data_IF_216736258971
#
_entry.id   IF_216736258971
#
_cell.length_a   1.000
_cell.length_b   1.000
_cell.length_c   1.000
_cell.angle_alpha   90.00
_cell.angle_beta   90.00
_cell.angle_gamma   90.00
#
_symmetry.space_group_name_H-M   'P 1'
#
loop_
_entity.id
_entity.type
_entity.pdbx_description
1 polymer ?
#
# COMPACT_ATOMS: atom_id res chain seq x y z
N UNK A 1 -2.88 -6.20 -26.91
CA UNK A 1 -2.08 -6.62 -28.22
C UNK A 1 -0.27 -5.71 -27.81
N UNK A 2 -0.21 -4.80 -28.03
CA UNK A 2 1.03 -3.91 -28.00
C UNK A 2 2.04 -4.02 -26.53
N UNK A 3 1.25 -4.23 -25.50
CA UNK A 3 1.50 -4.41 -24.16
C UNK A 3 2.12 -5.93 -24.14
N UNK A 4 1.76 -6.94 -24.75
CA UNK A 4 1.86 -8.15 -24.73
C UNK A 4 2.95 -8.21 -25.97
N UNK A 5 3.03 -7.60 -26.77
CA UNK A 5 4.60 -7.98 -27.83
C UNK A 5 5.59 -7.29 -27.09
N UNK A 6 5.35 -6.52 -26.18
CA UNK A 6 6.80 -5.81 -25.22
C UNK A 6 7.47 -6.43 -24.42
N UNK A 7 6.51 -7.19 -23.76
CA UNK A 7 6.58 -8.66 -22.83
C UNK A 7 7.44 -9.81 -23.30
N UNK A 8 6.96 -10.39 -24.27
CA UNK A 8 7.31 -11.55 -25.33
C UNK A 8 8.47 -11.37 -25.83
N UNK A 9 9.06 -9.93 -26.32
CA UNK A 9 10.22 -9.26 -27.11
C UNK A 9 11.31 -9.33 -25.79
N UNK A 10 10.52 -9.32 -24.73
CA UNK A 10 11.94 -9.27 -23.71
C UNK A 10 12.08 -10.80 -23.22
N UNK A 11 11.35 -11.42 -23.15
CA UNK A 11 11.16 -12.92 -22.72
C UNK A 11 12.59 -13.43 -23.73
N UNK A 12 12.19 -13.90 -24.91
CA UNK A 12 12.96 -13.64 -25.86
C UNK A 12 14.75 -13.55 -25.48
N UNK A 13 15.06 -12.93 -24.86
CA UNK A 13 16.05 -11.89 -24.64
C UNK A 13 16.71 -12.30 -23.19
N UNK A 14 16.30 -13.21 -22.38
CA UNK A 14 16.22 -14.36 -21.10
C UNK A 14 16.46 -15.10 -21.53
N UNK A 15 18.26 -16.35 -21.82
CA UNK A 15 18.87 -17.19 -21.77
C UNK A 15 17.73 -18.33 -20.99
N UNK A 16 17.19 -19.07 -20.79
CA UNK A 16 17.15 -20.23 -19.96
C UNK A 16 17.97 -21.15 -19.62
N UNK A 17 18.43 -20.13 -18.00
CA UNK A 17 19.69 -21.10 -17.36
C UNK A 17 20.11 -19.84 -16.99
N UNK A 18 20.40 -18.84 -17.11
CA UNK A 18 20.79 -17.58 -16.24
C UNK A 18 20.29 -17.44 -14.78
N UNK A 19 20.50 -18.09 -13.77
CA UNK A 19 19.91 -17.51 -12.77
C UNK A 19 19.83 -15.99 -12.47
N UNK A 20 19.03 -14.91 -12.16
CA UNK A 20 19.03 -13.75 -12.07
C UNK A 20 20.35 -13.60 -10.37
N UNK A 21 21.64 -12.73 -10.87
CA UNK A 21 22.52 -12.89 -9.54
C UNK A 21 22.04 -12.28 -8.62
N UNK A 22 22.52 -12.69 -7.68
CA UNK A 22 21.59 -12.54 -6.32
C UNK A 22 21.63 -10.75 -5.96
N UNK A 23 20.28 -9.90 -5.98
CA UNK A 23 19.99 -8.87 -5.77
C UNK A 23 19.86 -8.57 -4.34
N UNK A 24 21.02 -7.50 -4.10
CA UNK A 24 21.41 -7.32 -2.80
C UNK A 24 19.88 -6.84 -1.89
N UNK A 25 19.25 -7.61 -1.24
CA UNK A 25 18.19 -7.47 -0.31
C UNK A 25 18.27 -6.27 0.82
N UNK A 26 16.98 -5.75 1.17
CA UNK A 26 17.12 -4.77 2.34
C UNK A 26 18.23 -5.85 3.63
N UNK A 27 19.29 -5.58 3.94
CA UNK A 27 20.13 -6.04 4.74
C UNK A 27 19.34 -5.91 6.28
N UNK A 28 19.34 -6.76 6.70
CA UNK A 28 18.63 -6.47 8.69
C UNK A 28 19.55 -5.61 9.09
N UNK A 29 20.88 -5.17 8.84
CA UNK A 29 21.80 -3.97 9.50
C UNK A 29 21.68 -2.51 8.53
N UNK A 30 20.74 -2.20 8.13
CA UNK A 30 20.34 -1.11 6.95
C UNK A 30 19.39 -0.05 8.25
N UNK A 31 20.09 0.91 8.45
CA UNK A 31 19.72 1.92 9.14
C UNK A 31 19.44 2.96 8.17
N UNK A 32 17.65 3.10 8.54
CA UNK A 32 16.93 4.26 7.44
C UNK A 32 17.10 5.20 7.99
N UNK A 33 16.53 6.76 7.43
CA UNK A 33 15.97 8.05 7.53
C UNK A 33 14.66 7.80 7.04
N UNK A 34 13.39 7.84 7.92
CA UNK A 34 12.01 7.53 7.89
C UNK A 34 11.75 9.21 6.93
N UNK A 35 10.95 9.66 5.77
CA UNK A 35 10.47 11.00 5.29
C UNK A 35 11.32 11.88 5.78
N UNK A 36 12.52 11.66 5.11
CA UNK A 36 13.17 12.76 4.13
C UNK A 36 12.72 13.69 3.73
N UNK A 37 11.78 14.69 3.91
CA UNK A 37 10.78 15.52 3.29
C UNK A 37 11.39 16.57 3.09
N UNK A 38 12.35 17.11 3.46
CA UNK A 38 12.90 18.54 3.60
C UNK A 38 14.53 18.64 3.47
N UNK A 39 15.18 19.97 2.72
CA UNK A 39 16.40 20.02 2.11
C UNK A 39 17.35 19.50 3.84
N UNK A 40 16.66 20.13 4.75
CA UNK A 40 17.36 20.31 6.06
C UNK A 40 17.40 18.69 6.85
N UNK A 41 16.28 17.98 6.75
CA UNK A 41 16.33 16.37 7.17
C UNK A 41 17.74 15.64 6.09
N UNK A 42 16.78 15.61 4.89
CA UNK A 42 17.94 15.16 3.66
C UNK A 42 19.47 15.00 4.19
N UNK A 43 19.96 16.52 4.27
CA UNK A 43 21.10 16.65 4.54
C UNK A 43 21.46 16.23 5.67
N UNK A 44 20.50 15.99 6.76
CA UNK A 44 21.12 15.56 8.14
C UNK A 44 21.64 14.57 8.58
N UNK A 45 20.92 13.34 7.50
CA UNK A 45 20.83 12.10 7.01
C UNK A 45 22.38 11.10 6.00
N UNK A 46 22.68 12.55 4.94
CA UNK A 46 23.83 12.25 4.46
C UNK A 46 24.81 12.35 4.96
N UNK A 47 25.31 13.34 5.76
CA UNK A 47 26.39 13.93 6.90
C UNK A 47 26.48 12.42 7.71
N UNK A 48 25.72 11.62 8.37
CA UNK A 48 25.69 10.23 9.07
C UNK A 48 25.79 9.59 8.79
N UNK A 49 27.15 8.96 9.02
CA UNK A 49 27.65 7.76 8.19
C UNK A 49 26.97 6.09 8.76
N UNK A 50 26.41 6.38 9.75
CA UNK A 50 25.38 4.96 10.41
C UNK A 50 24.19 4.98 9.09
N UNK A 51 23.68 6.12 9.02
CA UNK A 51 22.71 6.01 7.88
C UNK A 51 22.88 5.48 6.67
N UNK A 52 22.53 4.18 6.08
CA UNK A 52 22.67 3.35 4.72
C UNK A 52 21.83 3.72 4.12
N UNK A 53 20.27 3.83 4.40
CA UNK A 53 19.08 4.33 3.35
C UNK A 53 18.55 5.21 3.67
N UNK A 54 17.87 6.30 2.79
CA UNK A 54 17.13 7.58 2.74
C UNK A 54 15.22 7.05 2.35
N UNK A 55 14.50 6.54 2.88
CA UNK A 55 12.96 6.86 2.96
C UNK A 55 12.58 8.23 2.84
N UNK A 56 11.76 8.82 1.74
CA UNK A 56 10.95 10.21 1.64
C UNK A 56 9.61 9.96 0.75
N UNK A 57 8.73 10.23 1.49
CA UNK A 57 7.17 9.87 0.81
C UNK A 57 7.36 11.62 -0.23
N UNK A 58 6.27 10.89 -1.78
CA UNK A 58 6.61 12.09 -2.92
C UNK A 58 4.79 12.26 -3.17
N UNK A 59 4.70 13.52 -3.09
CA UNK A 59 3.52 14.16 -3.42
C UNK A 59 3.65 15.12 -4.76
N UNK A 60 2.89 15.25 -5.17
CA UNK A 60 2.60 16.39 -6.81
C UNK A 60 1.84 17.58 -5.87
N UNK A 61 3.02 19.03 -5.56
CA UNK A 61 2.28 19.86 -5.09
C UNK A 61 2.56 20.89 -6.49
N UNK A 62 1.39 22.10 -5.38
CA UNK A 62 1.50 23.59 -6.74
C UNK A 62 2.99 24.37 -6.03
N UNK A 63 3.54 25.15 -7.38
CA UNK A 63 4.90 25.43 -7.22
C UNK A 63 4.36 26.76 -6.89
N UNK A 64 5.13 27.07 -5.93
CA UNK A 64 4.63 28.45 -4.80
C UNK A 64 4.97 30.10 -6.48
N UNK A 65 5.69 29.77 -6.69
CA UNK A 65 5.81 30.85 -7.66
C UNK A 65 5.90 30.46 -9.58
N UNK A 66 4.94 29.72 -9.45
CA UNK A 66 3.88 29.48 -11.01
C UNK A 66 2.55 28.98 -10.85
N UNK A 67 1.78 29.43 -10.89
CA UNK A 67 0.39 29.08 -11.21
C UNK A 67 -0.12 28.47 -11.93
N UNK A 68 -0.77 27.39 -11.60
CA UNK A 68 -1.50 26.07 -12.34
C UNK A 68 0.37 24.80 -12.78
N UNK A 69 1.02 25.00 -12.35
CA UNK A 69 1.87 24.33 -12.29
C UNK A 69 2.53 23.55 -11.12
N UNK A 70 2.24 22.53 -10.77
CA UNK A 70 2.45 21.48 -9.82
C UNK A 70 3.84 20.43 -10.26
N UNK A 71 4.47 20.31 -9.35
CA UNK A 71 6.02 19.20 -9.28
C UNK A 71 5.76 18.25 -8.40
N UNK A 72 6.56 17.17 -8.40
CA UNK A 72 6.73 16.16 -7.61
C UNK A 72 8.14 16.93 -6.31
N UNK A 73 7.24 16.71 -5.55
CA UNK A 73 7.84 17.06 -3.89
C UNK A 73 8.00 15.99 -2.84
N UNK A 74 9.19 15.96 -2.14
CA UNK A 74 9.34 15.32 -0.70
C UNK A 74 8.56 15.68 0.00
N UNK A 75 7.59 14.70 0.17
CA UNK A 75 6.35 15.61 1.48
C UNK A 75 5.36 14.66 1.67
N UNK A 76 5.40 14.51 2.66
CA UNK A 76 4.42 13.23 3.68
C UNK A 76 3.11 14.13 4.05
N UNK A 77 1.83 13.40 3.69
CA UNK A 77 0.53 13.81 4.00
C UNK A 77 0.57 13.95 5.45
N UNK A 78 0.18 15.37 5.75
CA UNK A 78 -0.87 15.77 7.27
C UNK A 78 -2.04 15.78 7.02
N UNK A 79 -2.91 15.24 8.43
CA UNK A 79 -3.99 15.49 8.39
C UNK A 79 -4.28 17.12 8.91
N UNK A 80 -3.84 17.88 9.67
CA UNK A 80 -3.41 19.09 10.32
C UNK A 80 -3.57 20.41 9.33
N UNK A 81 -2.87 19.66 8.02
CA UNK A 81 -2.28 21.07 7.14
C UNK A 81 -2.20 20.28 5.78
N UNK A 82 -1.96 21.56 4.72
CA UNK A 82 -1.44 21.34 3.11
C UNK A 82 -0.10 20.62 3.22
N UNK A 83 0.24 19.24 2.87
CA UNK A 83 1.88 19.23 2.91
C UNK A 83 3.03 20.54 2.38
N UNK A 84 4.02 20.35 2.75
CA UNK A 84 4.66 21.84 2.70
C UNK A 84 6.48 20.77 2.73
N UNK A 85 7.11 21.06 1.40
CA UNK A 85 8.71 21.03 1.64
C UNK A 85 9.44 22.12 0.77
N UNK A 86 10.20 22.24 1.15
CA UNK A 86 11.37 22.98 0.26
C UNK A 86 12.07 22.32 -0.51
N UNK A 87 11.89 20.69 -0.25
CA UNK A 87 12.47 19.69 -1.54
C UNK A 87 12.08 19.42 -2.54
N UNK A 88 12.22 19.58 -3.56
CA UNK A 88 11.91 19.00 -4.93
C UNK A 88 12.12 17.35 -5.10
N UNK A 89 11.91 16.53 -5.85
CA UNK A 89 11.99 15.26 -5.96
C UNK A 89 12.98 15.46 -7.08
N UNK A 90 13.55 16.42 -8.07
CA UNK A 90 14.81 16.51 -8.79
C UNK A 90 16.25 16.88 -7.69
N UNK A 91 15.80 17.64 -6.89
CA UNK A 91 16.51 17.99 -6.02
C UNK A 91 17.04 17.02 -5.16
N UNK A 92 16.06 16.24 -4.48
CA UNK A 92 16.61 14.95 -3.75
C UNK A 92 17.64 14.20 -4.19
N UNK A 93 17.01 13.56 -5.59
CA UNK A 93 17.70 12.94 -6.25
C UNK A 93 19.48 13.15 -7.07
N UNK A 94 19.36 14.66 -7.50
CA UNK A 94 20.61 15.11 -7.54
C UNK A 94 21.41 14.95 -5.61
N UNK A 95 21.03 15.50 -4.69
CA UNK A 95 21.49 15.46 -3.50
C UNK A 95 21.67 13.67 -3.02
N UNK A 96 21.04 12.84 -3.78
CA UNK A 96 21.36 11.23 -3.36
C UNK A 96 22.38 10.42 -4.06
N UNK A 97 22.58 11.60 -5.88
CA UNK A 97 23.31 10.92 -6.62
C UNK A 97 24.75 11.68 -6.06
N UNK A 98 24.78 12.79 -5.62
CA UNK A 98 26.18 13.42 -5.24
C UNK A 98 26.67 12.68 -3.97
N UNK A 99 26.08 12.47 -2.86
CA UNK A 99 26.28 11.68 -1.84
C UNK A 99 27.18 10.29 -2.61
N UNK A 100 25.67 9.24 -3.13
CA UNK A 100 26.58 8.51 -4.09
C UNK A 100 26.39 7.02 -3.12
N UNK A 101 26.15 7.33 -1.56
CA UNK A 101 26.36 6.27 -0.69
C UNK A 101 25.04 5.75 -0.38
N UNK A 102 23.92 6.32 -0.15
CA UNK A 102 22.87 6.34 0.17
C UNK A 102 21.74 4.84 -0.50
N UNK A 103 21.19 3.85 -0.08
CA UNK A 103 20.10 3.36 -0.90
C UNK A 103 18.58 4.28 -0.74
N UNK A 104 18.06 3.99 -1.55
CA UNK A 104 16.46 5.20 -1.76
C UNK A 104 15.25 3.98 -1.87
N UNK A 105 14.47 4.52 -0.84
CA UNK A 105 13.15 4.27 -0.98
C UNK A 105 11.89 5.14 -0.83
N UNK A 106 11.35 5.34 -2.42
CA UNK A 106 10.90 6.45 -2.91
C UNK A 106 9.02 6.16 -2.44
N UNK A 107 8.64 6.57 -1.75
CA UNK A 107 7.55 6.51 -1.54
C UNK A 107 6.06 7.44 -1.54
N UNK A 108 5.47 6.67 -2.59
CA UNK A 108 4.46 7.76 -3.72
C UNK A 108 3.11 7.42 -2.66
N UNK A 109 2.77 9.05 -2.17
CA UNK A 109 1.65 9.32 -1.49
C UNK A 109 0.52 9.74 -2.45
N UNK A 110 1.20 9.99 -4.30
CA UNK A 110 -0.02 10.70 -5.16
C UNK A 110 0.25 9.92 -6.26
N UNK A 111 -0.85 9.63 -6.91
CA UNK A 111 -0.90 9.12 -8.16
C UNK A 111 -0.39 9.66 -9.28
N UNK A 112 -0.37 11.21 -9.17
CA UNK A 112 0.41 12.09 -10.09
C UNK A 112 1.26 11.98 -10.30
N UNK A 113 2.23 12.09 -9.42
CA UNK A 113 3.75 12.74 -9.13
C UNK A 113 4.23 11.05 -9.92
N UNK A 114 3.63 9.60 -9.92
CA UNK A 114 4.42 8.36 -10.46
C UNK A 114 5.41 8.63 -11.54
N UNK A 115 4.52 8.79 -12.55
CA UNK A 115 5.05 8.79 -13.98
C UNK A 115 6.20 9.83 -14.03
N UNK A 116 6.03 11.00 -14.04
CA UNK A 116 6.66 12.13 -13.81
C UNK A 116 8.25 11.82 -13.14
N UNK A 117 7.91 11.17 -11.89
CA UNK A 117 9.53 11.17 -10.81
C UNK A 117 10.05 9.59 -11.88
N UNK A 118 9.11 8.57 -12.24
CA UNK A 118 9.66 6.99 -13.13
C UNK A 118 10.39 8.24 -14.36
N UNK A 119 9.94 9.07 -15.00
CA UNK A 119 10.49 9.59 -16.25
C UNK A 119 11.80 10.54 -15.86
N UNK A 120 11.86 10.62 -14.58
CA UNK A 120 13.49 11.21 -14.06
C UNK A 120 14.10 10.33 -13.83
N UNK A 121 13.85 8.97 -13.18
CA UNK A 121 14.66 7.89 -12.82
C UNK A 121 15.22 6.94 -13.74
N UNK A 122 14.38 6.85 -14.35
CA UNK A 122 15.07 6.39 -15.77
C UNK A 122 16.08 7.38 -16.73
N UNK A 123 16.25 8.60 -16.79
CA UNK A 123 17.43 9.26 -17.16
C UNK A 123 18.80 9.22 -16.02
N UNK A 124 18.45 8.68 -14.94
CA UNK A 124 19.52 9.07 -14.38
C UNK A 124 19.71 7.43 -13.65
N UNK A 125 18.90 6.66 -14.04
CA UNK A 125 19.12 5.45 -13.41
C UNK A 125 20.26 5.00 -13.54
N UNK A 126 21.40 5.36 -14.47
CA UNK A 126 22.91 4.83 -15.20
C UNK A 126 23.81 5.64 -13.73
N UNK A 127 23.62 7.01 -13.42
CA UNK A 127 24.16 6.83 -12.23
C UNK A 127 24.04 6.44 -10.70
N UNK A 128 22.86 6.21 -10.89
CA UNK A 128 22.50 4.96 -9.26
C UNK A 128 22.84 4.12 -9.70
N UNK A 129 23.14 3.16 -10.66
CA UNK A 129 23.80 2.01 -10.97
C UNK A 129 25.24 1.99 -10.76
N UNK A 130 25.87 3.18 -11.53
CA UNK A 130 27.41 3.42 -11.19
C UNK A 130 27.96 3.86 -9.48
N UNK A 131 27.43 4.12 -9.03
CA UNK A 131 27.08 4.01 -7.38
C UNK A 131 26.67 3.06 -6.63
N UNK A 132 25.96 2.10 -7.24
CA UNK A 132 25.78 1.11 -6.72
C UNK A 132 24.01 1.30 -5.48
N UNK A 133 23.98 2.02 -5.89
CA UNK A 133 22.52 2.69 -5.19
C UNK A 133 21.53 1.70 -5.83
N UNK A 134 20.85 0.85 -4.84
CA UNK A 134 19.65 0.32 -5.03
C UNK A 134 18.47 1.09 -4.81
N UNK A 135 17.64 1.21 -5.22
CA UNK A 135 16.18 2.06 -5.26
C UNK A 135 15.30 0.98 -5.08
N UNK A 136 14.06 0.96 -4.32
CA UNK A 136 13.12 1.05 -4.05
C UNK A 136 11.56 1.75 -4.21
N UNK A 137 10.79 1.51 -5.12
CA UNK A 137 9.48 2.28 -5.69
C UNK A 137 8.20 1.65 -5.13
N UNK A 138 7.74 2.22 -3.73
CA UNK A 138 6.59 2.43 -2.99
C UNK A 138 5.40 2.83 -3.26
N UNK A 139 4.23 2.02 -3.03
CA UNK A 139 2.79 2.59 -3.10
C UNK A 139 2.33 1.50 -2.11
N UNK A 140 1.49 1.95 -1.57
CA UNK A 140 0.31 1.52 -0.93
C UNK A 140 -0.88 1.62 -2.06
N UNK A 141 -1.01 0.35 -2.83
CA UNK A 141 -1.87 -0.20 -3.98
C UNK A 141 -3.04 -0.96 -3.64
N UNK A 142 -3.09 -1.17 -1.88
CA UNK A 142 -4.68 -1.99 -1.88
C UNK A 142 -5.03 -1.50 -0.21
N UNK A 143 -6.69 -1.60 -0.26
CA UNK A 143 -7.18 -0.87 1.42
C UNK A 143 -6.27 -1.53 2.37
N UNK A 144 -6.02 -1.59 3.68
CA UNK A 144 -5.32 -2.31 4.53
C UNK A 144 -5.95 -2.20 5.93
N UNK A 145 -5.31 -2.46 6.55
CA UNK A 145 -6.52 -2.75 8.31
C UNK A 145 -6.41 -1.02 8.68
N UNK A 146 -7.64 -1.11 9.62
CA UNK A 146 -8.29 0.23 9.71
C UNK A 146 -8.37 1.35 8.63
N UNK A 147 -8.36 1.12 7.49
CA UNK A 147 -8.57 1.51 6.24
C UNK A 147 -9.08 1.13 4.65
N UNK A 148 -10.45 0.60 4.77
CA UNK A 148 -11.04 0.23 3.89
C UNK A 148 -11.18 0.82 2.53
N UNK A 149 -10.89 2.37 2.93
CA UNK A 149 -11.51 3.33 1.58
C UNK A 149 -10.91 3.20 0.57
N UNK A 150 -10.76 3.92 -0.78
CA UNK A 150 -10.13 3.75 -2.17
C UNK A 150 -8.66 3.96 -1.71
N UNK A 151 -7.77 3.70 -2.28
CA UNK A 151 -6.41 4.22 -2.50
C UNK A 151 -5.98 5.15 -2.90
N UNK A 152 -4.71 5.72 -2.47
CA UNK A 152 -4.52 6.84 -3.30
C UNK A 152 -3.61 6.44 -4.39
N UNK A 153 -3.26 5.36 -4.95
CA UNK A 153 -2.07 4.74 -6.08
C UNK A 153 -2.82 3.62 -6.52
N UNK A 154 -3.99 3.63 -7.32
CA UNK A 154 -3.88 2.03 -8.40
C UNK A 154 -2.79 1.07 -8.26
N UNK A 155 -2.93 -0.36 -8.48
CA UNK A 155 -1.63 -1.22 -9.00
C UNK A 155 -1.68 -0.68 -10.19
N UNK A 156 -3.26 -1.01 -11.16
CA UNK A 156 -3.00 -0.48 -12.84
C UNK A 156 -2.26 0.82 -13.14
N UNK A 157 -2.10 1.53 -12.67
CA UNK A 157 -1.29 2.64 -12.91
C UNK A 157 0.43 2.15 -12.32
N UNK A 158 0.25 2.22 -11.43
CA UNK A 158 2.12 1.97 -10.41
C UNK A 158 2.66 0.66 -11.37
N UNK A 159 2.23 -0.34 -11.23
CA UNK A 159 2.97 -1.54 -11.87
C UNK A 159 2.97 -1.65 -13.55
N UNK A 160 2.39 -1.24 -14.11
CA UNK A 160 2.76 -1.21 -15.75
C UNK A 160 3.43 0.06 -15.60
N UNK A 161 3.80 1.17 -15.03
CA UNK A 161 4.53 2.37 -15.09
C UNK A 161 6.26 2.12 -14.23
N UNK A 162 6.35 1.11 -13.27
CA UNK A 162 7.27 0.66 -13.01
C UNK A 162 8.23 0.08 -13.93
N UNK A 163 7.53 -1.24 -14.60
CA UNK A 163 7.76 -1.87 -15.85
C UNK A 163 8.52 -1.61 -16.87
N UNK A 164 7.37 -0.05 -17.17
CA UNK A 164 7.93 0.67 -18.51
C UNK A 164 9.12 1.30 -18.07
N UNK A 165 9.60 1.89 -17.27
CA UNK A 165 10.73 2.92 -16.87
C UNK A 165 11.82 2.48 -16.13
N UNK A 166 11.42 1.96 -14.84
CA UNK A 166 12.01 1.48 -14.22
C UNK A 166 12.05 -0.04 -13.54
N UNK A 167 12.12 -1.06 -14.31
CA UNK A 167 12.38 -2.48 -14.18
C UNK A 167 13.14 -3.40 -13.58
N UNK A 168 14.35 -2.43 -13.52
CA UNK A 168 15.41 -2.98 -12.29
C UNK A 168 15.72 -2.28 -10.84
N UNK A 169 14.35 -1.30 -10.50
CA UNK A 169 14.23 -1.35 -9.40
C UNK A 169 13.40 -2.36 -8.77
N UNK A 170 13.36 -2.30 -7.22
CA UNK A 170 12.38 -2.94 -6.31
C UNK A 170 11.04 -2.46 -6.42
N UNK A 171 10.33 -3.29 -6.75
CA UNK A 171 8.71 -3.05 -6.52
C UNK A 171 8.03 -3.02 -5.61
N UNK A 172 8.09 -2.42 -4.63
CA UNK A 172 7.79 -2.20 -3.50
C UNK A 172 6.05 -1.90 -3.09
N UNK A 173 5.50 -3.02 -2.89
CA UNK A 173 3.84 -3.03 -2.83
C UNK A 173 3.30 -3.10 -1.48
N UNK A 174 2.46 -1.88 -1.03
CA UNK A 174 1.79 -1.30 0.35
C UNK A 174 0.15 -1.78 0.48
N UNK A 175 -0.47 -1.97 1.76
CA UNK A 175 -1.32 -1.58 1.80
C UNK A 175 -2.02 -0.32 2.70
N UNK A 176 -2.70 0.69 2.14
CA UNK A 176 -3.26 1.78 2.41
C UNK A 176 -3.60 1.21 4.42
N UNK A 177 -2.92 1.59 5.57
CA UNK A 177 -3.42 0.99 6.35
C UNK A 177 -4.06 2.24 7.29
N UNK A 178 -5.28 2.45 8.31
CA UNK A 178 -5.37 3.29 8.97
C UNK A 178 -4.81 3.66 10.38
N UNK A 179 -4.69 4.76 11.05
CA UNK A 179 -4.83 5.11 12.52
C UNK A 179 -4.92 3.43 13.49
N UNK A 180 -4.57 3.13 14.74
CA UNK A 180 -4.78 1.84 15.38
C UNK A 180 -6.29 2.06 15.86
N UNK A 181 -7.03 1.51 15.31
CA UNK A 181 -8.47 1.29 15.57
C UNK A 181 -9.34 0.02 15.95
N UNK A 182 -10.16 -0.38 15.17
CA UNK A 182 -10.58 -1.75 15.50
C UNK A 182 -9.71 -3.11 14.62
N UNK A 183 -9.66 -2.51 13.26
CA UNK A 183 -9.49 -3.65 12.50
C UNK A 183 -7.48 -3.67 12.78
N UNK A 184 -6.83 -4.55 13.48
CA UNK A 184 -5.85 -3.90 13.87
C UNK A 184 -4.79 -5.61 13.82
N UNK A 185 -5.10 -6.00 12.34
CA UNK A 185 -4.63 -7.16 11.77
C UNK A 185 -4.83 -7.09 10.41
N UNK A 186 -3.90 -7.23 9.65
CA UNK A 186 -4.15 -8.07 8.28
C UNK A 186 -4.68 -9.21 8.52
N UNK A 187 -5.20 -9.69 7.41
CA UNK A 187 -5.75 -11.10 6.95
C UNK A 187 -5.71 -11.38 5.90
N UNK A 188 -6.32 -13.01 5.90
CA UNK A 188 -6.68 -13.96 5.16
C UNK A 188 -6.47 -13.20 3.29
N UNK A 189 -7.71 -12.42 3.33
CA UNK A 189 -8.36 -11.67 2.62
C UNK A 189 -7.17 -10.78 1.80
N UNK A 190 -6.37 -9.79 2.84
CA UNK A 190 -5.70 -8.83 2.36
C UNK A 190 -4.57 -9.29 1.87
N UNK A 191 -3.94 -10.59 1.97
CA UNK A 191 -3.25 -11.12 1.53
C UNK A 191 -3.35 -11.73 -0.17
N UNK A 192 -4.77 -12.47 0.06
CA UNK A 192 -5.21 -12.83 -0.83
C UNK A 192 -5.42 -11.68 -2.36
N UNK A 193 -5.73 -10.81 -2.22
CA UNK A 193 -6.17 -9.94 -3.30
C UNK A 193 -4.50 -9.28 -3.03
N UNK A 194 -3.41 -9.03 -2.71
CA UNK A 194 -2.13 -8.27 -3.11
C UNK A 194 -1.67 -10.14 -4.25
N UNK A 195 -1.69 -11.37 -3.48
CA UNK A 195 -1.13 -12.22 -4.64
C UNK A 195 -2.26 -12.11 -5.38
N UNK A 196 -3.44 -11.90 -5.84
CA UNK A 196 -3.88 -12.17 -7.00
C UNK A 196 -3.50 -10.37 -8.21
N UNK A 197 -2.90 -9.73 -7.61
CA UNK A 197 -2.45 -8.30 -8.13
C UNK A 197 -1.02 -8.85 -9.15
N UNK A 198 -0.29 -9.35 -7.87
CA UNK A 198 0.92 -10.19 -8.38
C UNK A 198 0.83 -11.89 -9.71
N UNK A 199 -0.18 -12.37 -9.89
CA UNK A 199 -0.35 -12.78 -10.93
C UNK A 199 -0.95 -11.79 -12.16
N UNK A 200 -2.02 -11.46 -11.61
CA UNK A 200 -2.65 -10.34 -12.50
C UNK A 200 -1.41 -9.91 -13.87
N UNK A 201 -0.31 -9.28 -13.05
CA UNK A 201 0.57 -8.29 -13.35
C UNK A 201 2.02 -9.37 -13.42
N UNK A 202 1.20 -10.46 -13.57
CA UNK A 202 2.58 -11.58 -13.70
C UNK A 202 4.10 -11.39 -13.06
N UNK A 203 4.12 -10.91 -11.71
CA UNK A 203 5.34 -10.58 -10.53
C UNK A 203 6.17 -11.62 -10.30
N UNK A 204 5.86 -12.74 -10.60
CA UNK A 204 6.58 -14.17 -9.83
C UNK A 204 8.03 -13.94 -10.79
N UNK A 205 8.80 -14.24 -9.59
CA UNK A 205 10.43 -14.30 -10.07
C UNK A 205 10.71 -12.75 -10.38
N UNK A 206 10.06 -11.99 -10.25
CA UNK A 206 10.46 -10.08 -10.47
C UNK A 206 10.85 -9.77 -9.06
N UNK A 207 11.50 -8.39 -9.04
CA UNK A 207 12.20 -7.86 -7.64
C UNK A 207 11.04 -7.08 -6.74
N UNK A 208 10.19 -8.16 -6.49
CA UNK A 208 8.78 -7.65 -5.43
C UNK A 208 9.36 -7.42 -4.04
N UNK A 209 8.60 -6.49 -3.39
CA UNK A 209 9.19 -6.58 -1.68
C UNK A 209 7.76 -6.02 -1.54
N UNK A 210 7.48 -6.53 -0.24
CA UNK A 210 5.75 -6.16 0.34
C UNK A 210 5.74 -5.28 1.33
N UNK A 211 5.49 -4.14 1.60
CA UNK A 211 5.98 -3.24 2.77
C UNK A 211 4.67 -3.59 3.50
N UNK A 212 5.13 -4.17 4.80
CA UNK A 212 3.80 -4.34 5.98
C UNK A 212 4.23 -3.82 7.52
N UNK A 213 3.20 -3.11 8.02
CA UNK A 213 3.33 -2.32 9.28
C UNK A 213 3.70 -3.24 10.27
N UNK A 214 4.21 -3.59 11.00
CA UNK A 214 5.11 -4.46 12.12
C UNK A 214 3.84 -4.69 13.04
N UNK A 215 3.31 -3.65 13.47
CA UNK A 215 2.34 -3.83 14.68
C UNK A 215 0.67 -4.58 14.14
N UNK A 216 0.50 -4.08 12.80
CA UNK A 216 -0.46 -4.55 12.08
C UNK A 216 -0.28 -6.21 12.00
N UNK A 217 1.36 -6.69 11.61
CA UNK A 217 1.51 -7.72 11.14
C UNK A 217 1.83 -8.87 12.44
N UNK A 218 2.33 -8.39 13.33
CA UNK A 218 2.87 -9.13 14.83
C UNK A 218 1.09 -10.48 15.40
N UNK A 219 0.04 -9.69 14.96
CA UNK A 219 -1.18 -10.62 15.12
C UNK A 219 -1.71 -11.98 13.98
N UNK A 220 -0.79 -11.45 13.05
CA UNK A 220 -1.46 -12.32 11.74
C UNK A 220 -0.27 -12.66 10.97
N UNK A 221 1.03 -13.07 11.73
CA UNK A 221 2.31 -13.25 11.11
C UNK A 221 2.53 -14.69 9.99
N UNK A 222 1.36 -15.59 10.33
CA UNK A 222 1.68 -16.18 9.72
C UNK A 222 0.71 -16.37 8.39
N UNK A 223 -0.55 -15.58 8.27
CA UNK A 223 -1.06 -14.74 6.68
C UNK A 223 -0.47 -14.25 6.58
N UNK A 224 0.43 -13.28 6.84
CA UNK A 224 1.43 -12.02 5.89
C UNK A 224 2.75 -13.07 5.82
N UNK A 225 3.03 -13.95 6.01
CA UNK A 225 4.02 -14.48 5.77
C UNK A 225 4.22 -15.72 4.28
N UNK A 226 2.40 -16.04 4.82
CA UNK A 226 1.82 -17.05 3.48
C UNK A 226 2.25 -16.55 2.23
N UNK A 227 1.78 -14.91 1.92
CA UNK A 227 2.34 -14.18 0.59
C UNK A 227 3.94 -14.40 0.09
N UNK A 228 4.84 -14.92 0.56
CA UNK A 228 6.10 -15.59 0.55
C UNK A 228 6.29 -17.04 -0.43
N UNK A 229 5.45 -17.79 -0.23
CA UNK A 229 5.13 -19.04 -0.85
C UNK A 229 4.41 -18.43 -1.82
N UNK A 230 2.92 -17.92 -2.13
CA UNK A 230 2.29 -17.39 -2.75
C UNK A 230 2.93 -16.62 -3.76
N UNK A 231 4.25 -15.95 -3.87
CA UNK A 231 4.66 -15.20 -4.51
C UNK A 231 6.26 -15.36 -4.43
N UNK A 232 6.81 -16.39 -5.06
CA UNK A 232 8.16 -16.78 -5.67
C UNK A 232 8.85 -15.86 -5.58
N UNK A 233 10.32 -16.31 -4.67
CA UNK A 233 11.43 -14.76 -4.96
C UNK A 233 11.20 -13.33 -4.41
N UNK A 234 9.59 -13.13 -3.96
CA UNK A 234 9.34 -12.35 -3.32
C UNK A 234 10.05 -11.68 -1.73
N UNK A 235 9.87 -10.83 -0.86
CA UNK A 235 10.70 -10.30 0.56
C UNK A 235 9.05 -9.60 1.33
N UNK A 236 9.05 -9.78 2.63
CA UNK A 236 8.61 -9.04 3.37
C UNK A 236 9.85 -7.72 3.90
N UNK A 237 9.31 -6.30 3.71
CA UNK A 237 9.77 -5.32 4.44
C UNK A 237 9.29 -4.96 5.78
N UNK A 238 9.24 -5.40 7.06
CA UNK A 238 8.26 -4.82 8.01
C UNK A 238 9.05 -3.43 8.56
N UNK A 239 7.84 -2.45 8.86
CA UNK A 239 7.91 -1.25 9.10
C UNK A 239 7.41 -0.37 10.59
N UNK A 240 7.78 0.66 10.93
CA UNK A 240 6.82 1.46 12.02
C UNK A 240 6.64 2.78 10.87
N UNK A 241 5.15 3.55 10.84
CA UNK A 241 5.03 5.07 10.31
C UNK A 241 5.88 6.18 10.73
N UNK A 242 6.08 6.75 10.15
CA UNK A 242 6.19 8.22 10.38
C UNK A 242 5.85 9.14 11.38
N UNK A 243 5.88 9.55 12.94
CA UNK A 243 5.62 10.04 13.65
C UNK A 243 4.61 8.99 14.28
N UNK A 244 4.78 7.23 14.24
CA UNK A 244 4.36 6.54 15.22
C UNK A 244 5.06 6.71 16.38
N UNK A 245 4.53 5.81 17.75
CA UNK A 245 5.69 5.48 18.86
C UNK A 245 6.93 4.12 18.36
N UNK A 246 7.90 3.99 18.73
CA UNK A 246 8.57 3.21 18.77
C UNK A 246 8.23 1.80 19.28
N UNK A 247 8.32 0.62 18.74
CA UNK A 247 7.98 -0.62 19.25
C UNK A 247 9.15 -1.09 20.62
N UNK A 248 8.36 -1.97 21.67
CA UNK A 248 9.54 -2.58 22.36
C UNK A 248 10.65 -3.95 21.66
N UNK A 249 11.37 -3.86 21.95
CA UNK A 249 12.53 -5.16 21.66
C UNK A 249 11.83 -6.39 21.63
N UNK A 250 11.53 -6.07 22.47
CA UNK A 250 10.73 -7.46 22.54
C UNK A 250 9.59 -8.15 22.00
N UNK A 251 9.22 -7.18 20.75
CA UNK A 251 8.40 -7.16 19.70
C UNK A 251 8.68 -7.83 18.85
N UNK A 252 9.66 -7.06 18.17
CA UNK A 252 10.84 -7.39 17.22
C UNK A 252 11.44 -8.94 17.77
N UNK A 253 11.62 -8.89 18.53
CA UNK A 253 12.60 -10.43 19.14
C UNK A 253 11.09 -11.56 18.93
N UNK A 254 9.89 -11.44 19.26
CA UNK A 254 9.07 -12.61 18.60
C UNK A 254 8.79 -12.55 17.32
N UNK A 255 8.43 -11.62 16.61
CA UNK A 255 8.44 -11.53 15.29
C UNK A 255 9.40 -12.28 14.43
N UNK A 256 10.68 -11.60 14.84
CA UNK A 256 11.90 -12.36 13.87
C UNK A 256 12.40 -14.11 14.22
N UNK A 257 11.41 -14.25 15.95
CA UNK A 257 11.47 -15.64 16.15
C UNK A 257 10.50 -16.55 15.28
N UNK A 258 9.58 -16.02 15.34
CA UNK A 258 8.18 -16.62 14.04
C UNK A 258 8.72 -16.72 12.55
N UNK A 259 9.02 -15.53 12.29
CA UNK A 259 9.75 -15.75 10.99
C UNK A 259 10.74 -16.43 10.65
N UNK A 260 11.61 -16.55 11.63
CA UNK A 260 13.14 -17.90 11.52
C UNK A 260 12.00 -18.79 11.38
N UNK A 261 11.38 -19.30 12.25
CA UNK A 261 10.63 -20.74 12.35
C UNK A 261 9.94 -21.17 11.22
N UNK A 262 9.27 -20.02 10.51
CA UNK A 262 8.67 -20.14 9.31
C UNK A 262 9.77 -19.83 8.08
N UNK A 263 10.75 -20.25 8.21
CA UNK A 263 11.72 -20.04 7.83
C UNK A 263 11.94 -18.88 6.78
N UNK A 264 11.66 -17.98 6.70
CA UNK A 264 11.43 -17.24 5.90
C UNK A 264 12.38 -15.90 6.58
N UNK A 265 13.20 -15.77 7.56
CA UNK A 265 14.10 -15.07 7.80
C UNK A 265 15.06 -13.99 7.03
N UNK A 266 15.50 -14.90 6.50
CA UNK A 266 16.49 -14.40 4.93
C UNK A 266 15.54 -13.65 3.91
N UNK A 267 14.33 -13.50 3.75
CA UNK A 267 13.23 -12.49 2.59
C UNK A 267 12.76 -11.76 3.58
N UNK A 268 12.87 -11.19 4.67
CA UNK A 268 12.61 -10.30 5.72
C UNK A 268 13.35 -9.11 6.12
N UNK A 269 13.37 -7.76 5.44
CA UNK A 269 13.97 -6.69 6.19
C UNK A 269 13.23 -5.70 7.50
N UNK A 270 13.92 -4.91 8.22
CA UNK A 270 13.23 -4.48 8.97
C UNK A 270 13.33 -2.98 9.26
N UNK A 271 12.85 -2.65 8.69
CA UNK A 271 12.68 -0.80 9.07
C UNK A 271 11.73 0.11 9.60
N UNK A 272 12.15 -0.09 11.28
CA UNK A 272 11.33 -0.82 12.43
C UNK A 272 12.39 0.56 13.75
N UNK A 273 11.47 1.02 14.29
CA UNK A 273 12.11 1.96 15.25
C UNK A 273 11.44 1.47 16.35
N UNK A 274 12.86 1.01 17.39
CA UNK A 274 12.65 0.64 19.09
C UNK A 274 12.75 1.39 19.47
N UNK A 275 12.45 1.11 20.65
CA UNK A 275 12.46 2.23 21.97
C UNK A 275 13.96 1.72 22.33
N UNK A 276 14.27 2.59 22.84
CA UNK A 276 15.52 2.57 23.30
C UNK A 276 15.92 3.15 24.78
N UNK A 277 14.85 4.08 25.23
CA UNK A 277 14.18 4.37 26.52
C UNK A 277 13.51 3.94 27.22
N UNK A 278 13.36 4.37 28.77
CA UNK A 278 12.09 3.54 29.71
C UNK A 278 11.00 4.18 28.77
N UNK A 279 11.09 5.81 28.95
CA UNK A 279 10.08 6.40 28.37
C UNK A 279 9.00 6.14 26.72
N UNK A 280 10.24 5.67 26.21
CA UNK A 280 9.72 5.22 24.78
C UNK A 280 8.93 3.96 25.12
N UNK A 281 9.67 2.95 25.93
CA UNK A 281 9.45 1.41 26.47
C UNK A 281 8.12 1.47 27.28
N UNK A 282 7.67 2.43 27.81
CA UNK A 282 6.47 2.95 28.61
C UNK A 282 5.22 3.50 27.64
N UNK A 283 5.73 4.08 26.57
CA UNK A 283 4.85 4.55 25.62
C UNK A 283 4.03 3.31 24.59
N UNK A 284 5.29 2.94 24.08
CA UNK A 284 5.09 1.30 23.42
C UNK A 284 4.20 0.37 24.43
N UNK A 285 4.71 0.69 25.47
CA UNK A 285 3.37 -0.29 26.45
C UNK A 285 2.33 -0.02 26.50
N UNK A 286 2.07 1.24 26.51
CA UNK A 286 0.19 2.13 26.18
C UNK A 286 -0.60 1.25 25.66
N UNK A 287 0.17 1.39 24.36
CA UNK A 287 -0.24 1.49 22.80
C UNK A 287 -0.76 -0.11 22.92
N UNK A 288 0.59 -1.09 23.02
CA UNK A 288 0.58 -2.50 22.98
C UNK A 288 -0.60 -2.84 24.08
N UNK A 289 -0.77 -1.97 25.31
CA UNK A 289 -2.11 -2.38 26.21
C UNK A 289 -3.62 -1.64 25.40
N UNK A 290 -3.55 -1.22 24.94
CA UNK A 290 -4.54 -0.36 24.09
C UNK A 290 -5.20 -0.99 22.99
N UNK A 291 -4.19 -2.10 22.50
CA UNK A 291 -4.50 -3.10 21.35
C UNK A 291 -4.90 -4.47 21.86
N UNK A 292 -4.36 -4.56 23.65
CA UNK A 292 -5.24 -5.62 24.00
C UNK A 292 -6.79 -5.50 24.68
N UNK A 293 -7.06 -4.23 25.02
CA UNK A 293 -8.06 -3.66 25.77
C UNK A 293 -9.02 -3.36 24.40
N UNK A 294 -9.04 -3.20 23.47
CA UNK A 294 -9.78 -3.70 21.96
C UNK A 294 -9.93 -4.72 21.31
N UNK A 295 -9.24 -5.59 22.36
CA UNK A 295 -9.24 -7.24 21.79
C UNK A 295 -10.17 -7.27 22.81
N UNK A 296 -10.02 -7.62 24.10
CA UNK A 296 -10.95 -8.11 25.39
C UNK A 296 -12.19 -7.52 24.85
N UNK A 297 -12.58 -6.51 24.69
CA UNK A 297 -14.08 -5.85 24.64
C UNK A 297 -14.85 -6.16 23.35
N UNK A 298 -13.88 -6.36 22.27
CA UNK A 298 -14.69 -7.35 21.13
C UNK A 298 -14.58 -8.59 21.61
N UNK A 299 -13.81 -9.46 21.98
CA UNK A 299 -14.09 -10.87 22.44
C UNK A 299 -15.08 -11.33 23.38
N UNK A 300 -15.56 -10.44 23.43
CA UNK A 300 -17.10 -10.06 24.81
C UNK A 300 -17.90 -9.62 23.79
N UNK A 301 -18.04 -8.86 23.06
CA UNK A 301 -19.45 -8.48 22.38
C UNK A 301 -19.60 -9.40 21.06
N UNK A 302 -18.19 -10.22 20.58
CA UNK A 302 -18.29 -10.91 19.88
C UNK A 302 -19.16 -12.44 20.34
N UNK A 303 -18.78 -12.86 21.37
CA UNK A 303 -19.43 -13.61 22.06
C UNK A 303 -20.67 -13.29 22.62
N UNK A 304 -21.24 -12.29 22.75
CA UNK A 304 -22.58 -11.75 22.68
C UNK A 304 -23.56 -12.08 21.76
N UNK A 305 -22.98 -11.03 20.67
CA UNK A 305 -23.57 -11.57 19.08
C UNK A 305 -23.40 -13.68 18.92
N UNK A 306 -22.62 -13.99 19.38
CA UNK A 306 -23.00 -15.76 19.02
C UNK A 306 -23.60 -16.20 19.95
N UNK A 307 -24.04 -15.65 21.31
CA UNK A 307 -25.22 -16.31 22.34
C UNK A 307 -26.51 -15.70 21.91
N UNK A 308 -26.64 -14.53 21.37
CA UNK A 308 -27.71 -13.95 20.73
C UNK A 308 -28.37 -14.78 19.23
N UNK A 309 -27.69 -15.55 18.39
CA UNK A 309 -28.16 -16.16 17.62
C UNK A 309 -28.11 -17.48 18.10
N UNK A 310 -27.31 -17.95 19.02
CA UNK A 310 -28.04 -19.46 19.50
C UNK A 310 -29.49 -19.35 20.13
N UNK A 311 -29.64 -17.90 21.11
CA UNK A 311 -30.59 -18.19 22.27
C UNK A 311 -32.26 -17.60 20.86
N UNK A 312 -31.92 -16.75 19.39
CA UNK A 312 -33.12 -17.00 18.42
C UNK A 312 -33.01 -18.42 18.39
N UNK A 313 -32.30 -19.38 17.40
CA UNK A 313 -31.97 -20.18 17.10
C UNK A 313 -32.74 -21.56 17.87
N UNK A 314 -32.66 -21.31 19.21
CA UNK A 314 -33.60 -21.98 20.30
C UNK A 314 -34.96 -21.83 20.51
N UNK A 315 -35.48 -20.36 19.88
CA UNK A 315 -37.10 -20.00 19.92
C UNK A 315 -38.08 -20.93 18.80
N UNK A 316 -37.69 -21.57 18.28
CA UNK A 316 -38.75 -21.70 17.41
C UNK A 316 -38.90 -23.12 16.84
N UNK A 317 -38.24 -24.30 18.09
CA UNK A 317 -38.65 -25.45 18.29
C UNK A 317 -39.03 -25.88 19.07
N UNK A 318 -40.48 -25.60 18.79
CA UNK A 318 -41.69 -25.64 20.17
C UNK A 318 -42.95 -26.04 20.35
N UNK A 319 -43.64 -26.29 19.30
CA UNK A 319 -45.04 -26.34 19.45
C UNK A 319 -45.58 -27.30 18.38
N UNK A 320 -46.00 -28.71 18.27
CA UNK A 320 -46.98 -29.04 17.16
C UNK A 320 -48.31 -29.42 18.24
N UNK A 321 -49.34 -28.92 17.33
CA UNK A 321 -50.73 -29.53 18.07
C UNK A 321 -51.46 -29.74 16.71
N UNK A 322 -52.07 -30.99 16.94
CA UNK A 322 -52.67 -31.57 15.60
C UNK A 322 -53.49 -31.46 14.28
N UNK A 323 -53.91 -32.04 13.47
CA UNK A 323 -54.59 -32.23 12.34
C UNK A 323 -56.40 -32.55 12.90
N UNK A 324 -56.84 -31.13 12.41
CA UNK A 324 -58.22 -31.77 12.24
C UNK A 324 -58.69 -31.70 10.70
N UNK A 325 -59.56 -32.76 10.27
CA UNK A 325 -60.01 -32.32 8.80
C UNK A 325 -61.46 -31.33 8.30
N UNK A 326 -61.10 -30.64 7.67
CA UNK A 326 -62.52 -29.76 7.25
C UNK A 326 -62.52 -29.32 6.22
N UNK A 327 -62.87 -29.55 5.06
CA UNK A 327 -63.87 -29.17 3.63
C UNK A 327 -63.29 -28.04 3.19
N UNK A 328 -63.22 -27.86 1.85
CA UNK A 328 -62.98 -26.92 0.83
C UNK A 328 -64.70 -26.43 0.49
N UNK A 329 -65.06 -25.26 -0.26
CA UNK A 329 -64.54 -24.72 -1.44
C UNK A 329 -64.60 -23.16 -1.34
N UNK A 330 -63.71 -21.85 -1.78
CA UNK A 330 -64.37 -21.41 -2.87
C UNK A 330 -63.30 -20.83 -3.73
N UNK A 331 -63.35 -20.69 -4.96
CA UNK A 331 -62.50 -19.33 -5.61
C UNK A 331 -62.83 -18.50 -7.12
N UNK A 332 -61.84 -17.89 -6.97
CA UNK A 332 -61.55 -16.60 -7.98
C UNK A 332 -60.97 -15.76 -7.96
N UNK A 333 -60.14 -15.29 -9.51
CA UNK A 333 -58.73 -15.04 -9.62
C UNK A 333 -59.05 -13.46 -9.79
N UNK A 334 -57.37 -12.77 -9.53
CA UNK A 334 -57.61 -11.71 -10.44
C UNK A 334 -55.79 -11.28 -11.03
N UNK A 335 -55.34 -11.35 -11.90
CA UNK A 335 -54.23 -11.42 -12.84
C UNK A 335 -54.32 -10.48 -13.79
N UNK A 336 -53.67 -9.36 -13.89
CA UNK A 336 -53.52 -8.34 -15.49
C UNK A 336 -52.78 -7.39 -14.94
N UNK A 337 -51.43 -6.80 -14.90
CA UNK A 337 -51.25 -6.36 -16.66
C UNK A 337 -51.61 -4.79 -17.08
N UNK A 338 -50.89 -3.94 -17.53
CA UNK A 338 -49.51 -4.37 -18.72
C UNK A 338 -48.60 -3.08 -18.55
N UNK A 339 -47.89 -2.74 -19.21
CA UNK A 339 -47.00 -1.51 -19.61
C UNK A 339 -47.41 -0.81 -20.31
N UNK A 340 -47.36 0.53 -20.94
CA UNK A 340 -46.64 0.87 -22.07
C UNK A 340 -47.16 2.22 -22.61
N UNK A 341 -45.88 3.79 -22.17
CA UNK A 341 -46.47 4.72 -23.84
C UNK A 341 -47.40 5.30 -23.01
N UNK A 342 -47.40 7.06 -23.90
CA UNK A 342 -46.76 7.84 -24.88
C UNK A 342 -47.03 8.92 -24.59
N UNK A 343 -46.84 10.58 -24.94
CA UNK A 343 -45.55 11.06 -25.56
C UNK A 343 -45.91 12.83 -25.60
N UNK A 344 -44.91 13.70 -26.44
CA UNK A 344 -45.06 15.16 -26.33
C UNK A 344 -45.04 15.91 -25.00
N UNK A 345 -44.33 17.25 -25.47
CA UNK A 345 -43.84 17.75 -26.97
C UNK A 345 -42.86 19.20 -26.37
N UNK A 346 -42.35 19.73 -27.33
CA UNK A 346 -41.49 20.99 -27.65
C UNK A 346 -41.28 22.47 -26.81
N UNK A 347 -40.12 22.85 -26.68
CA UNK A 347 -39.77 23.80 -26.33
C UNK A 347 -38.12 24.37 -26.91
N UNK A 348 -38.10 25.98 -27.48
CA UNK A 348 -37.23 26.20 -28.49
C UNK A 348 -36.34 27.52 -27.53
N UNK A 349 -34.86 27.35 -27.93
CA UNK A 349 -34.27 28.87 -28.01
C UNK A 349 -32.74 28.38 -28.11
N UNK A 350 -32.23 29.31 -28.95
CA UNK A 350 -30.67 29.69 -29.54
C UNK A 350 -29.57 30.03 -29.31
N UNK A 351 -28.77 30.03 -28.96
CA UNK A 351 -27.19 29.92 -28.84
C UNK A 351 -26.52 30.90 -27.67
N UNK A 352 -25.38 31.60 -27.50
CA UNK A 352 -24.12 31.74 -29.28
C UNK A 352 -23.10 30.93 -29.08
N UNK A 353 -22.37 30.82 -29.91
CA UNK A 353 -21.29 29.57 -30.08
C UNK A 353 -19.94 30.68 -29.92
N UNK A 354 -18.42 30.52 -28.61
CA UNK A 354 -17.44 30.72 -28.83
C UNK A 354 -16.76 30.87 -29.82
N UNK A 355 -15.99 31.67 -30.31
CA UNK A 355 -15.01 31.56 -31.47
C UNK A 355 -13.46 31.40 -30.60
N UNK A 356 -13.25 30.57 -32.21
CA UNK A 356 -11.63 30.08 -31.79
C UNK A 356 -10.68 31.13 -31.72
N UNK A 357 -9.64 31.35 -30.87
CA UNK A 357 -8.85 32.53 -31.36
C UNK A 357 -7.15 31.66 -31.67
N UNK A 358 -6.83 31.35 -32.41
CA UNK A 358 -5.58 30.43 -32.56
C UNK A 358 -4.13 31.96 -33.04
N UNK A 359 -3.36 31.99 -32.73
CA UNK A 359 -2.64 33.09 -33.01
C UNK A 359 -1.35 32.76 -32.10
N UNK A 360 -0.52 32.10 -33.85
CA UNK A 360 1.11 32.25 -33.58
C UNK A 360 2.32 32.10 -31.89
N UNK A 361 3.05 31.74 -32.22
CA UNK A 361 4.54 31.53 -31.93
C UNK A 361 5.11 32.78 -32.29
N UNK A 362 6.26 33.28 -31.42
CA UNK A 362 7.27 33.56 -31.96
C UNK A 362 8.72 33.39 -30.72
#
# INVERSE_FOLDING_TARGET
VRFLIMAEHRRAQCSPGVKRPFTPRPQPQQKWVHSACSISKLEAALRNPEITAVEADIMLLPLQASAGVSVPMMAHPSWRSQPRSDLSFAEFLDRCLSDGTRHLKLDFKDAAAVEPCFQLLEKRWRELQMNGQAVWLNADVLPGPNKRGPVGIPASLFIPLWRRYCPQAFLSLGWCVGPIGPEQSYSAQDVTEMASICAEYSLAGETVVFAVSVRLAERALMDVASILQRVPDSQLLLWTGTGEASIKPTMLDRVQAELKGLGFAHRVGYDVAIARTALESGTAGVIDCSFFWSRWTRFLCCGQLANDHLLLSHREVGEQTPLVMGTTPTSTPSKADPMLRDSHDNGDSRGPVPQEVCVSRV
#
